data_IF_692844253534
#
_entry.id   IF_692844253534
#
_cell.length_a   1.000
_cell.length_b   1.000
_cell.length_c   1.000
_cell.angle_alpha   90.00
_cell.angle_beta   90.00
_cell.angle_gamma   90.00
#
_symmetry.space_group_name_H-M   'P 1'
#
loop_
_entity.id
_entity.type
_entity.pdbx_description
1 polymer ?
#
# COMPACT_ATOMS: atom_id res chain seq x y z
N UNK A 1 -17.37 -7.78 -4.38
CA UNK A 1 -18.28 -7.95 -3.14
C UNK A 1 -18.54 -5.76 -3.12
N UNK A 2 -19.18 -5.60 -2.48
CA UNK A 2 -19.66 -3.88 -2.67
C UNK A 2 -18.88 -2.68 -2.13
N UNK A 3 -19.00 -1.98 -2.89
CA UNK A 3 -18.76 -0.16 -2.62
C UNK A 3 -18.78 -0.01 -1.33
N UNK A 4 -17.38 -0.14 -0.72
CA UNK A 4 -17.51 0.13 0.87
C UNK A 4 -16.98 1.77 1.02
N UNK A 5 -17.70 2.50 0.53
CA UNK A 5 -17.54 4.25 1.02
C UNK A 5 -17.72 4.57 2.15
N UNK A 6 -16.95 4.85 2.88
CA UNK A 6 -16.41 5.22 4.30
C UNK A 6 -17.49 6.26 4.93
N UNK A 7 -18.59 5.72 4.79
CA UNK A 7 -19.15 7.16 5.67
C UNK A 7 -18.80 8.12 6.51
N UNK A 8 -18.10 7.92 7.07
CA UNK A 8 -17.21 8.58 8.12
C UNK A 8 -15.87 8.65 8.31
N UNK A 9 -15.27 9.94 7.65
CA UNK A 9 -13.65 10.44 7.60
C UNK A 9 -13.40 10.80 9.31
N UNK A 10 -12.47 10.53 10.55
CA UNK A 10 -11.83 11.02 11.58
C UNK A 10 -10.96 12.04 11.76
N UNK A 11 -11.28 13.21 11.46
CA UNK A 11 -9.81 14.15 12.04
C UNK A 11 -9.81 14.37 13.54
N UNK A 12 -9.49 13.77 14.14
CA UNK A 12 -8.97 14.06 16.05
C UNK A 12 -10.46 13.61 16.78
N UNK A 13 -10.45 14.71 17.61
CA UNK A 13 -11.91 15.04 17.82
C UNK A 13 -13.13 15.32 17.38
N UNK A 14 -12.88 15.69 15.93
CA UNK A 14 -14.00 15.61 14.71
C UNK A 14 -14.01 14.52 14.25
N UNK A 15 -15.44 14.13 13.87
CA UNK A 15 -15.96 13.12 12.98
C UNK A 15 -16.60 13.51 12.04
N UNK A 16 -16.54 13.38 10.69
CA UNK A 16 -17.40 13.92 9.71
C UNK A 16 -18.03 12.85 8.88
N UNK A 17 -19.75 12.78 9.16
CA UNK A 17 -20.39 11.63 8.74
C UNK A 17 -21.40 11.93 7.61
N UNK A 18 -21.36 11.52 6.49
CA UNK A 18 -22.22 11.80 5.00
C UNK A 18 -23.60 10.87 4.64
N UNK A 19 -24.23 11.37 4.29
CA UNK A 19 -25.65 10.87 4.19
C UNK A 19 -26.24 11.30 2.76
N UNK A 20 -27.16 10.54 2.22
CA UNK A 20 -28.44 11.12 1.32
C UNK A 20 -29.15 12.42 1.74
N UNK A 21 -29.00 13.11 2.82
CA UNK A 21 -29.62 13.99 3.43
C UNK A 21 -28.99 14.93 4.09
N UNK A 22 -27.48 15.04 3.83
CA UNK A 22 -26.40 16.24 4.17
C UNK A 22 -25.21 16.32 4.95
N UNK A 23 -24.75 16.39 5.67
CA UNK A 23 -23.37 16.57 6.68
C UNK A 23 -23.93 16.65 7.76
N UNK A 24 -22.88 15.93 8.99
CA UNK A 24 -23.10 15.80 10.33
C UNK A 24 -21.32 15.74 11.08
N UNK A 25 -21.53 16.63 11.94
CA UNK A 25 -20.59 16.41 12.54
C UNK A 25 -20.60 16.08 14.25
N UNK A 26 -19.41 15.47 14.74
CA UNK A 26 -19.24 14.88 16.33
C UNK A 26 -17.88 14.74 16.98
N UNK A 27 -18.31 15.46 18.52
CA UNK A 27 -16.71 15.06 19.14
C UNK A 27 -17.17 14.59 20.66
N UNK A 28 -15.64 14.41 21.43
CA UNK A 28 -15.80 14.06 22.55
C UNK A 28 -14.76 12.75 23.41
N UNK A 29 -14.44 12.82 24.42
CA UNK A 29 -13.57 11.80 25.52
C UNK A 29 -14.13 10.94 25.37
N UNK A 30 -13.13 9.85 26.25
CA UNK A 30 -13.46 8.94 27.06
C UNK A 30 -14.23 8.72 28.37
N UNK A 31 -15.74 8.22 28.07
CA UNK A 31 -16.50 8.15 28.89
C UNK A 31 -18.09 8.92 28.83
N UNK A 32 -17.69 10.00 27.75
CA UNK A 32 -18.92 10.91 27.34
C UNK A 32 -18.23 11.40 25.58
N UNK A 33 -19.20 11.08 24.34
CA UNK A 33 -18.88 11.80 23.53
C UNK A 33 -20.39 12.17 23.21
N UNK A 34 -20.59 12.99 22.24
CA UNK A 34 -21.85 13.92 21.54
C UNK A 34 -21.61 14.20 20.24
N UNK A 35 -22.60 13.90 19.36
CA UNK A 35 -22.18 14.68 17.77
C UNK A 35 -24.04 14.52 17.14
N UNK A 36 -23.69 15.35 16.07
CA UNK A 36 -24.99 15.86 15.50
C UNK A 36 -25.03 15.12 14.08
N UNK A 37 -26.45 15.30 13.32
CA UNK A 37 -26.62 14.72 12.39
C UNK A 37 -27.86 14.61 11.31
N UNK A 38 -28.34 14.43 10.31
CA UNK A 38 -29.52 14.84 9.32
C UNK A 38 -30.74 14.00 10.60
N UNK A 39 -30.84 13.12 11.44
CA UNK A 39 -31.52 12.32 12.01
C UNK A 39 -31.45 12.42 13.50
N UNK A 40 -30.86 13.68 13.97
CA UNK A 40 -30.80 14.22 15.36
C UNK A 40 -29.58 13.46 15.85
N UNK A 41 -29.50 13.96 17.47
CA UNK A 41 -27.74 13.67 18.00
C UNK A 41 -28.05 12.52 18.72
N UNK A 42 -26.40 12.23 18.93
CA UNK A 42 -26.49 10.99 19.59
C UNK A 42 -25.55 11.35 20.73
N UNK A 43 -25.75 10.58 21.84
CA UNK A 43 -25.17 10.75 23.19
C UNK A 43 -24.22 9.03 23.49
N UNK A 44 -23.32 9.15 24.19
CA UNK A 44 -22.56 8.10 25.21
C UNK A 44 -21.91 8.43 26.22
N UNK A 45 -22.42 7.83 26.62
CA UNK A 45 -21.88 8.16 28.81
C UNK A 45 -21.85 7.24 29.54
N UNK A 46 -20.68 7.07 30.18
CA UNK A 46 -20.98 6.04 31.77
C UNK A 46 -19.48 5.52 31.48
N UNK A 47 -19.11 5.33 33.55
CA UNK A 47 -17.71 4.98 34.23
C UNK A 47 -18.44 4.09 35.33
N UNK A 48 -18.00 3.53 36.20
CA UNK A 48 -18.36 2.92 37.25
C UNK A 48 -19.11 1.86 37.53
N UNK A 49 -19.77 1.26 36.12
CA UNK A 49 -20.48 -0.15 36.09
C UNK A 49 -21.66 0.39 35.41
N UNK A 50 -22.27 1.77 35.30
CA UNK A 50 -23.53 1.76 34.70
C UNK A 50 -23.13 2.97 33.41
N UNK A 51 -23.55 2.07 32.14
CA UNK A 51 -23.48 3.12 30.92
C UNK A 51 -24.87 3.15 29.99
N UNK A 52 -25.22 4.41 29.62
CA UNK A 52 -26.03 5.17 29.07
C UNK A 52 -25.74 5.25 27.71
N UNK A 53 -26.42 4.99 26.38
CA UNK A 53 -26.10 4.76 25.29
C UNK A 53 -27.29 5.25 24.20
N UNK A 54 -27.40 5.85 23.54
CA UNK A 54 -28.69 6.16 22.39
C UNK A 54 -27.85 5.90 21.36
N UNK A 55 -28.11 5.39 20.42
CA UNK A 55 -27.46 4.48 19.08
C UNK A 55 -26.66 5.79 18.44
N UNK A 56 -25.36 5.07 18.13
CA UNK A 56 -25.23 4.01 17.45
C UNK A 56 -23.67 3.06 17.96
N UNK A 57 -22.95 2.48 17.14
CA UNK A 57 -22.64 1.37 16.50
C UNK A 57 -22.61 -0.07 17.16
N UNK A 58 -21.86 -1.07 16.63
CA UNK A 58 -20.31 -0.56 16.86
C UNK A 58 -19.63 -2.08 15.91
N UNK A 59 -18.69 -2.56 15.82
CA UNK A 59 -17.69 -3.02 14.87
C UNK A 59 -16.31 -3.38 16.17
N UNK A 60 -15.51 -4.76 15.59
CA UNK A 60 -14.62 -5.29 15.59
C UNK A 60 -13.29 -5.61 14.90
N UNK A 61 -12.28 -5.26 15.26
CA UNK A 61 -11.04 -5.57 14.57
C UNK A 61 -9.75 -6.27 14.97
N UNK A 62 -9.08 -7.29 14.26
CA UNK A 62 -8.11 -7.97 14.86
C UNK A 62 -6.92 -7.68 13.90
N UNK A 63 -5.67 -7.15 13.93
CA UNK A 63 -4.34 -6.51 13.68
C UNK A 63 -3.02 -7.95 13.61
N UNK A 64 -2.75 -8.61 12.97
CA UNK A 64 -1.33 -9.22 12.99
C UNK A 64 0.05 -8.48 11.70
N UNK A 65 1.05 -8.59 12.75
CA UNK A 65 2.28 -7.72 11.95
C UNK A 65 3.04 -8.86 11.07
N UNK A 66 3.58 -8.59 9.70
CA UNK A 66 4.25 -9.90 9.11
C UNK A 66 5.75 -10.40 9.79
N UNK A 67 6.22 -11.70 10.03
CA UNK A 67 7.44 -12.08 10.09
C UNK A 67 7.99 -11.86 8.89
N UNK A 68 9.44 -11.24 8.95
CA UNK A 68 10.65 -11.54 7.91
C UNK A 68 10.97 -12.57 7.52
N UNK A 69 11.02 -13.76 7.00
CA UNK A 69 11.10 -14.84 6.68
C UNK A 69 12.47 -14.75 5.63
N UNK A 70 13.86 -14.64 6.79
CA UNK A 70 15.10 -14.61 6.17
C UNK A 70 15.32 -15.84 5.47
N UNK A 71 15.61 -16.20 4.17
CA UNK A 71 15.52 -17.56 3.31
C UNK A 71 16.94 -18.09 3.13
N UNK A 72 17.31 -18.82 4.17
CA UNK A 72 18.29 -19.65 3.81
C UNK A 72 18.42 -20.03 2.70
N UNK A 73 18.58 -19.82 1.34
CA UNK A 73 18.80 -20.50 0.22
C UNK A 73 20.43 -21.63 0.19
N UNK A 74 20.67 -22.65 0.81
CA UNK A 74 21.32 -23.60 0.47
C UNK A 74 21.10 -23.95 -0.97
N UNK A 75 21.48 -23.13 -1.82
CA UNK A 75 21.46 -23.38 -3.65
C UNK A 75 23.34 -23.57 -3.69
N UNK A 76 23.45 -24.89 -4.57
CA UNK A 76 24.58 -25.24 -5.01
C UNK A 76 25.12 -24.18 -6.13
N UNK A 77 26.48 -23.25 -5.99
CA UNK A 77 26.91 -22.43 -6.81
C UNK A 77 26.96 -22.95 -8.03
N UNK A 78 26.20 -21.41 -8.40
CA UNK A 78 25.83 -21.21 -10.23
C UNK A 78 27.32 -20.85 -10.39
N UNK A 79 27.97 -21.14 -11.64
CA UNK A 79 29.23 -20.45 -11.58
C UNK A 79 29.13 -19.21 -12.44
N UNK A 80 29.68 -18.08 -11.75
CA UNK A 80 29.80 -16.82 -12.48
C UNK A 80 29.85 -16.50 -14.26
N UNK A 81 29.05 -15.62 -14.88
CA UNK A 81 29.20 -15.46 -15.94
C UNK A 81 27.92 -16.68 -16.63
N UNK A 82 27.09 -16.89 -16.09
CA UNK A 82 26.28 -17.90 -16.64
C UNK A 82 24.86 -17.41 -17.55
N UNK A 83 24.77 -15.97 -16.63
CA UNK A 83 23.92 -14.67 -16.87
C UNK A 83 24.56 -13.50 -17.19
N UNK A 84 23.95 -12.20 -17.86
CA UNK A 84 24.09 -11.09 -18.27
C UNK A 84 24.44 -10.47 -16.23
N UNK A 85 24.54 -9.24 -16.02
CA UNK A 85 24.53 -8.61 -15.36
C UNK A 85 23.01 -8.65 -15.02
N UNK A 86 22.20 -8.38 -14.19
CA UNK A 86 20.94 -8.08 -13.40
C UNK A 86 20.84 -6.62 -13.43
N UNK A 87 20.03 -6.28 -14.92
CA UNK A 87 19.56 -4.75 -15.04
C UNK A 87 18.22 -4.24 -14.14
N UNK A 88 18.52 -3.52 -13.17
CA UNK A 88 17.02 -3.47 -12.56
C UNK A 88 16.02 -2.71 -13.17
N UNK A 89 14.68 -3.06 -12.63
CA UNK A 89 13.95 -2.56 -13.33
C UNK A 89 13.40 -1.29 -12.45
N UNK A 90 14.28 0.17 -12.81
CA UNK A 90 13.03 0.75 -11.81
C UNK A 90 12.91 1.93 -12.74
N UNK A 91 12.11 2.63 -11.61
CA UNK A 91 10.74 3.77 -11.93
C UNK A 91 11.78 4.50 -12.37
N UNK A 92 11.75 5.61 -12.69
CA UNK A 92 12.61 7.22 -12.74
C UNK A 92 12.28 8.06 -11.54
N UNK A 93 12.78 9.19 -11.20
CA UNK A 93 12.87 10.01 -9.92
C UNK A 93 11.38 10.24 -9.61
N UNK A 94 11.02 10.29 -8.64
CA UNK A 94 9.56 10.55 -8.01
C UNK A 94 9.12 12.32 -8.01
N UNK A 95 10.20 12.44 -8.61
CA UNK A 95 10.19 14.28 -8.29
C UNK A 95 9.61 14.32 -9.96
N UNK A 96 9.83 13.50 -10.95
CA UNK A 96 9.45 13.56 -12.74
C UNK A 96 8.29 13.05 -12.86
N UNK A 97 7.83 12.46 -11.93
CA UNK A 97 6.63 11.78 -11.86
C UNK A 97 5.11 12.40 -11.45
N UNK A 98 5.18 13.42 -12.05
CA UNK A 98 3.63 14.37 -11.96
C UNK A 98 2.83 15.13 -12.98
N UNK A 99 1.86 14.29 -12.90
CA UNK A 99 1.19 15.14 -14.31
C UNK A 99 0.47 16.25 -13.86
N UNK A 100 0.47 17.35 -15.20
CA UNK A 100 -0.36 18.72 -14.40
C UNK A 100 -1.37 18.59 -13.92
N UNK A 101 -2.17 17.87 -14.02
CA UNK A 101 -3.51 17.99 -13.59
C UNK A 101 -3.30 17.53 -11.94
N UNK A 102 -2.58 17.43 -11.52
CA UNK A 102 -1.88 16.81 -9.62
C UNK A 102 -0.93 17.07 -9.29
N UNK A 103 -0.38 18.23 -9.59
CA UNK A 103 0.77 19.18 -9.11
C UNK A 103 0.88 19.84 -7.65
N UNK A 104 -0.66 20.59 -8.07
CA UNK A 104 -1.03 20.99 -6.74
C UNK A 104 -1.65 20.31 -5.79
N UNK A 105 -2.12 19.23 -5.66
CA UNK A 105 -2.07 18.13 -4.89
C UNK A 105 -1.14 17.73 -4.29
N UNK A 106 0.33 17.11 -5.05
CA UNK A 106 1.17 16.82 -4.76
C UNK A 106 2.16 17.80 -4.18
N UNK A 107 2.41 18.56 -4.85
CA UNK A 107 3.02 19.61 -3.75
C UNK A 107 2.58 19.59 -2.48
N UNK A 108 1.31 20.14 -1.84
CA UNK A 108 0.56 19.86 -0.78
C UNK A 108 1.10 18.73 0.10
N UNK A 109 0.79 17.27 -0.57
CA UNK A 109 1.35 16.09 -0.38
C UNK A 109 2.80 16.74 0.41
N UNK A 110 3.45 16.78 -0.09
CA UNK A 110 5.24 17.04 -0.50
C UNK A 110 5.35 18.27 0.71
N UNK A 111 4.87 19.79 0.51
CA UNK A 111 5.00 20.43 1.29
C UNK A 111 4.80 20.03 3.21
N UNK A 112 3.54 19.40 2.95
CA UNK A 112 2.80 18.92 4.59
C UNK A 112 4.10 17.66 5.04
N UNK A 113 4.58 16.86 4.59
CA UNK A 113 5.83 16.12 4.76
C UNK A 113 6.68 16.45 5.03
N UNK A 114 7.27 17.39 4.58
CA UNK A 114 8.38 18.54 4.98
C UNK A 114 8.32 18.78 6.09
N UNK A 115 6.87 19.63 6.71
CA UNK A 115 6.95 20.14 8.21
C UNK A 115 7.80 19.07 9.09
N UNK A 116 8.63 19.85 10.22
CA UNK A 116 8.73 19.58 11.09
C UNK A 116 7.76 18.93 12.23
N UNK A 117 8.23 17.35 12.91
CA UNK A 117 6.93 17.08 14.25
C UNK A 117 6.98 17.80 15.48
N UNK A 118 6.49 18.44 15.57
CA UNK A 118 6.61 19.32 16.89
C UNK A 118 6.51 18.48 18.03
N UNK A 119 6.13 17.69 17.93
CA UNK A 119 5.63 16.83 19.80
C UNK A 119 6.86 16.01 20.31
N UNK A 120 7.76 16.00 19.76
CA UNK A 120 9.10 14.75 20.18
C UNK A 120 10.19 16.14 20.82
N UNK A 121 9.61 17.39 20.47
CA UNK A 121 10.70 18.37 20.68
C UNK A 121 9.54 18.93 21.92
N UNK A 122 8.47 18.98 22.25
CA UNK A 122 7.50 19.44 23.10
C UNK A 122 8.07 18.72 24.18
N UNK A 123 8.23 17.03 23.67
CA UNK A 123 8.53 16.14 24.51
C UNK A 123 9.50 16.04 25.70
N UNK A 124 10.21 16.42 24.73
CA UNK A 124 11.75 16.52 25.73
C UNK A 124 12.03 17.72 26.53
N UNK A 125 11.36 18.94 26.14
CA UNK A 125 11.14 20.04 26.77
C UNK A 125 10.46 19.94 27.71
N UNK A 126 9.09 19.07 28.24
CA UNK A 126 8.20 19.40 28.97
C UNK A 126 8.83 18.49 30.13
N UNK A 127 9.92 17.44 30.03
CA UNK A 127 10.63 16.09 30.15
C UNK A 127 11.56 17.34 31.46
N UNK A 128 12.59 17.84 30.58
CA UNK A 128 13.94 18.89 30.88
C UNK A 128 12.75 19.76 32.10
N UNK A 129 11.93 20.71 32.00
CA UNK A 129 11.13 21.16 32.74
C UNK A 129 10.78 20.77 33.85
N UNK A 130 10.04 19.34 33.88
CA UNK A 130 9.81 18.49 35.16
C UNK A 130 10.87 17.91 35.89
N UNK A 131 12.23 17.83 35.27
CA UNK A 131 12.94 17.41 35.66
C UNK A 131 14.12 18.42 36.56
N UNK A 132 14.04 19.60 35.78
CA UNK A 132 14.44 20.96 36.63
C UNK A 132 13.61 21.46 38.02
N UNK A 133 12.30 21.13 37.75
CA UNK A 133 11.75 21.74 39.09
C UNK A 133 11.90 20.31 40.27
N UNK A 134 12.42 18.88 40.18
CA UNK A 134 12.51 18.09 40.55
C UNK A 134 14.07 18.50 41.51
N UNK A 135 14.88 18.27 40.49
CA UNK A 135 16.12 19.43 40.80
C UNK A 135 16.49 20.39 41.88
N UNK A 136 15.61 21.85 41.28
CA UNK A 136 15.90 22.55 42.33
C UNK A 136 15.11 22.28 43.93
N UNK A 137 14.83 21.27 44.05
CA UNK A 137 13.96 21.04 45.08
C UNK A 137 12.84 21.51 45.96
N UNK A 138 12.23 21.82 44.49
CA UNK A 138 10.79 22.54 44.86
C UNK A 138 9.44 21.46 45.50
N UNK A 139 8.41 21.33 45.79
CA UNK A 139 7.65 20.11 46.95
C UNK A 139 7.62 19.13 45.77
N UNK A 140 7.31 17.78 45.69
CA UNK A 140 7.26 16.92 44.71
C UNK A 140 6.01 17.06 44.62
N UNK A 141 5.00 17.55 44.61
CA UNK A 141 3.56 17.65 44.33
C UNK A 141 3.77 18.46 42.99
N UNK A 142 4.87 19.71 43.01
CA UNK A 142 4.90 20.67 41.78
C UNK A 142 5.39 19.68 40.76
N UNK A 143 5.97 19.27 40.90
CA UNK A 143 7.09 18.58 40.02
C UNK A 143 5.93 17.16 39.28
N UNK A 144 5.15 16.68 39.68
CA UNK A 144 4.29 15.46 39.80
C UNK A 144 2.77 16.27 38.49
N UNK A 145 2.82 17.47 39.11
CA UNK A 145 1.51 18.34 38.05
C UNK A 145 2.76 19.08 37.22
N UNK A 146 3.70 19.40 36.92
CA UNK A 146 4.56 19.32 35.84
C UNK A 146 4.57 18.63 35.01
N UNK A 147 4.83 17.26 34.83
CA UNK A 147 4.70 16.12 34.68
C UNK A 147 3.19 15.67 34.00
N UNK A 148 2.41 16.14 34.72
CA UNK A 148 0.92 15.57 33.82
C UNK A 148 0.57 16.49 32.86
N UNK A 149 1.05 18.43 33.19
CA UNK A 149 0.96 19.19 32.19
C UNK A 149 1.92 18.76 31.18
N UNK A 150 2.76 18.58 31.32
CA UNK A 150 3.79 18.07 30.59
C UNK A 150 3.40 16.93 29.06
N UNK A 151 2.53 16.02 29.78
CA UNK A 151 1.92 14.55 29.29
C UNK A 151 0.59 15.65 28.50
N UNK A 152 0.09 15.98 29.01
CA UNK A 152 -0.85 16.83 28.18
C UNK A 152 -0.37 18.01 27.25
N UNK A 153 0.64 18.35 27.02
CA UNK A 153 0.83 19.44 26.19
C UNK A 153 1.60 18.67 24.96
N UNK A 154 2.15 17.80 25.27
CA UNK A 154 2.38 16.59 24.78
C UNK A 154 1.84 15.98 23.47
N UNK A 155 0.56 15.57 24.15
CA UNK A 155 -0.81 14.91 23.51
C UNK A 155 -1.40 16.10 22.82
N UNK A 156 -1.47 17.38 23.29
CA UNK A 156 -1.47 18.33 22.17
C UNK A 156 -1.08 18.42 20.52
N UNK A 157 0.42 18.44 21.08
CA UNK A 157 1.30 18.81 19.92
C UNK A 157 1.76 17.55 19.02
N UNK A 158 1.34 16.42 19.37
CA UNK A 158 1.33 15.12 19.12
C UNK A 158 -0.07 15.34 17.73
N UNK A 159 -1.11 15.47 18.66
CA UNK A 159 -2.35 16.12 17.65
C UNK A 159 -2.39 17.07 16.58
N UNK A 160 -1.76 17.79 17.19
CA UNK A 160 -1.82 19.24 16.44
C UNK A 160 -0.97 18.88 15.31
N UNK A 161 0.06 18.15 15.32
CA UNK A 161 1.41 17.69 14.02
C UNK A 161 0.46 16.54 13.14
N UNK A 162 -0.37 15.86 14.02
CA UNK A 162 -1.25 15.02 13.28
C UNK A 162 -2.25 15.71 12.27
N UNK A 163 -2.57 16.98 12.32
CA UNK A 163 -3.95 17.19 11.54
C UNK A 163 -3.03 18.51 10.67
N UNK A 164 -1.65 18.75 11.17
CA UNK A 164 -1.00 19.99 10.51
C UNK A 164 0.18 18.98 9.12
N UNK A 165 0.22 17.83 9.37
CA UNK A 165 0.68 16.70 8.54
C UNK A 165 -0.18 16.35 7.44
N UNK A 166 -1.48 16.13 7.84
CA UNK A 166 -2.66 15.90 7.57
C UNK A 166 -3.01 16.21 6.16
N UNK A 167 -3.17 15.42 4.69
CA UNK A 167 -3.99 15.52 3.52
C UNK A 167 -5.32 15.39 3.55
N UNK A 168 -6.45 15.76 3.40
CA UNK A 168 -7.72 15.16 3.28
C UNK A 168 -8.06 15.04 1.71
N UNK A 169 -8.88 14.19 1.14
CA UNK A 169 -9.10 13.79 -0.45
C UNK A 169 -10.07 12.90 -0.40
N UNK A 170 -11.27 13.74 -0.66
CA UNK A 170 -12.62 13.55 -0.80
C UNK A 170 -13.00 13.62 -1.82
N UNK A 171 -13.68 12.47 -2.19
CA UNK A 171 -14.03 12.12 -3.58
C UNK A 171 -15.59 11.92 -3.39
N UNK A 172 -16.28 12.75 -4.34
CA UNK A 172 -17.84 13.40 -4.73
C UNK A 172 -18.02 12.62 -5.57
N UNK A 173 -18.32 11.23 -5.69
CA UNK A 173 -18.81 10.34 -6.96
C UNK A 173 -20.15 9.91 -7.50
N UNK A 174 -20.34 10.78 -8.80
CA UNK A 174 -21.16 10.43 -9.85
C UNK A 174 -22.19 9.13 -9.89
N UNK A 175 -23.53 8.51 -9.54
CA UNK A 175 -23.97 7.28 -10.04
C UNK A 175 -23.01 6.70 -11.39
N UNK A 176 -23.12 7.44 -12.13
CA UNK A 176 -22.28 7.00 -13.53
C UNK A 176 -20.93 6.36 -13.31
N UNK A 177 -20.15 7.67 -12.59
CA UNK A 177 -18.67 6.89 -12.00
C UNK A 177 -18.78 5.91 -11.26
N UNK A 178 -19.77 5.86 -10.47
CA UNK A 178 -19.96 5.11 -9.39
C UNK A 178 -19.54 3.04 -9.71
N UNK A 179 -19.81 2.91 -10.68
CA UNK A 179 -20.25 1.56 -11.31
C UNK A 179 -18.50 1.17 -11.98
N UNK A 180 -18.05 2.03 -12.47
CA UNK A 180 -16.54 1.77 -13.14
C UNK A 180 -15.73 2.03 -11.90
N UNK A 181 -15.57 2.47 -10.88
CA UNK A 181 -14.92 2.92 -9.22
C UNK A 181 -15.15 1.08 -8.30
N UNK A 182 -16.83 0.48 -8.65
CA UNK A 182 -16.68 -0.83 -8.12
C UNK A 182 -15.99 -1.55 -9.05
N UNK A 183 -15.89 -1.44 -10.25
CA UNK A 183 -14.98 -2.60 -11.43
C UNK A 183 -13.40 -2.49 -10.99
N UNK A 184 -13.46 -1.75 -10.72
CA UNK A 184 -11.71 -1.30 -10.61
C UNK A 184 -11.41 -1.94 -9.34
N UNK A 185 -12.01 -1.64 -7.84
CA UNK A 185 -12.39 -2.35 -6.67
C UNK A 185 -12.54 -4.14 -6.66
N UNK A 186 -13.38 -4.53 -7.19
CA UNK A 186 -13.63 -5.89 -7.95
C UNK A 186 -12.47 -6.15 -8.75
N UNK A 187 -11.86 -5.51 -9.29
CA UNK A 187 -10.99 -6.36 -10.24
C UNK A 187 -9.15 -6.43 -9.34
N UNK A 188 -8.85 -5.58 -8.54
CA UNK A 188 -8.17 -5.31 -7.77
C UNK A 188 -8.68 -6.47 -6.30
N UNK A 189 -9.25 -6.93 -6.18
CA UNK A 189 -9.81 -7.85 -5.19
C UNK A 189 -10.15 -9.13 -5.77
N UNK A 190 -9.85 -9.24 -7.33
CA UNK A 190 -10.11 -10.22 -7.63
C UNK A 190 -8.08 -10.67 -7.67
N UNK A 191 -7.22 -10.04 -8.04
CA UNK A 191 -5.86 -9.87 -8.24
C UNK A 191 -4.67 -10.09 -6.88
N UNK A 192 -6.08 -9.17 -5.69
CA UNK A 192 -5.48 -9.80 -4.13
C UNK A 192 -5.89 -11.18 -3.87
N UNK A 193 -6.80 -11.89 -4.25
CA UNK A 193 -7.48 -13.21 -3.84
C UNK A 193 -6.78 -14.43 -4.97
N UNK A 194 -5.16 -13.81 -6.02
CA UNK A 194 -4.24 -14.52 -6.18
C UNK A 194 -3.28 -15.56 -4.66
N UNK A 195 -2.94 -16.68 -4.72
CA UNK A 195 -2.09 -17.06 -3.49
C UNK A 195 -0.29 -16.36 -3.93
N UNK A 196 0.02 -16.60 -4.69
CA UNK A 196 1.09 -15.59 -4.81
C UNK A 196 1.39 -14.19 -5.79
N UNK A 197 1.73 -12.94 -5.40
CA UNK A 197 1.73 -12.17 -6.23
C UNK A 197 3.49 -11.55 -6.03
N UNK A 198 4.11 -11.44 -7.21
CA UNK A 198 5.53 -11.12 -6.86
C UNK A 198 5.67 -9.51 -7.74
N UNK A 199 6.28 -9.12 -6.77
CA UNK A 199 7.26 -7.91 -7.55
C UNK A 199 8.59 -7.77 -8.19
N UNK A 200 8.63 -8.04 -9.69
CA UNK A 200 9.73 -7.58 -10.19
C UNK A 200 10.99 -6.71 -10.38
N UNK A 201 11.97 -6.78 -9.89
CA UNK A 201 13.22 -5.89 -9.13
C UNK A 201 13.79 -5.87 -9.73
N UNK A 202 14.56 -6.62 -11.05
CA UNK A 202 15.52 -7.16 -11.75
C UNK A 202 15.52 -8.03 -12.70
N UNK A 203 16.19 -8.27 -13.96
CA UNK A 203 16.34 -9.05 -15.25
C UNK A 203 17.36 -9.32 -15.39
N UNK A 204 17.68 -10.64 -16.06
CA UNK A 204 19.23 -10.89 -16.34
C UNK A 204 19.20 -11.89 -17.40
N UNK A 205 20.04 -11.36 -18.62
CA UNK A 205 19.57 -12.48 -19.64
C UNK A 205 20.32 -13.74 -19.54
N UNK A 206 19.78 -14.87 -19.78
CA UNK A 206 20.97 -16.34 -19.13
C UNK A 206 21.61 -16.68 -21.09
N UNK A 207 22.91 -16.81 -20.50
CA UNK A 207 23.80 -17.16 -21.52
C UNK A 207 24.25 -18.15 -21.74
N UNK A 208 24.25 -19.25 -20.39
CA UNK A 208 24.23 -20.48 -20.05
C UNK A 208 22.90 -21.27 -19.43
N UNK A 209 22.34 -21.58 -20.83
CA UNK A 209 20.59 -22.53 -20.34
C UNK A 209 20.90 -23.30 -19.57
N UNK A 210 21.79 -24.01 -19.25
CA UNK A 210 22.54 -24.87 -18.95
C UNK A 210 22.16 -25.30 -17.25
N UNK A 211 22.50 -24.59 -16.96
CA UNK A 211 22.16 -24.30 -15.17
C UNK A 211 21.11 -22.95 -14.98
N UNK A 212 20.19 -22.84 -15.77
CA UNK A 212 19.51 -22.12 -15.51
C UNK A 212 17.87 -22.80 -16.08
N UNK A 213 17.74 -24.12 -15.57
CA UNK A 213 16.36 -24.99 -16.32
C UNK A 213 16.34 -24.80 -17.63
N UNK A 214 16.95 -24.25 -18.36
CA UNK A 214 16.24 -24.02 -20.41
C UNK A 214 15.66 -22.74 -20.08
N UNK A 215 15.77 -21.97 -18.73
CA UNK A 215 15.25 -20.08 -18.85
C UNK A 215 16.24 -19.53 -19.83
N UNK A 216 15.69 -18.75 -20.24
CA UNK A 216 16.03 -17.64 -21.51
C UNK A 216 16.66 -16.45 -20.46
N UNK A 217 15.67 -15.79 -19.13
CA UNK A 217 16.13 -14.72 -18.30
C UNK A 217 15.94 -15.46 -16.85
N UNK A 218 16.74 -14.87 -15.95
CA UNK A 218 16.52 -14.98 -14.77
C UNK A 218 16.08 -13.44 -13.83
N UNK A 219 14.90 -13.57 -13.26
CA UNK A 219 14.19 -12.45 -12.74
C UNK A 219 14.92 -12.30 -11.09
N UNK A 220 14.92 -11.78 -10.48
CA UNK A 220 14.82 -10.77 -8.98
C UNK A 220 13.55 -10.94 -9.07
N UNK A 221 12.84 -11.18 -7.73
CA UNK A 221 11.23 -10.89 -7.03
C UNK A 221 11.06 -10.99 -5.79
N UNK A 222 10.43 -10.22 -5.25
CA UNK A 222 9.84 -10.25 -3.96
C UNK A 222 8.35 -10.17 -3.69
N UNK A 223 8.18 -11.11 -2.70
CA UNK A 223 6.55 -11.71 -2.51
C UNK A 223 5.53 -10.33 -1.70
N UNK A 224 4.87 -9.54 -2.94
CA UNK A 224 4.04 -9.01 -2.21
C UNK A 224 2.44 -9.18 -1.96
N UNK A 225 1.98 -8.13 -1.40
CA UNK A 225 -0.20 -8.44 -1.28
C UNK A 225 -0.64 -6.73 -1.42
N UNK A 226 -1.34 -7.07 -2.62
CA UNK A 226 -2.16 -6.08 -2.82
C UNK A 226 -3.10 -6.21 -1.54
N UNK A 227 -3.30 -4.96 -1.52
CA UNK A 227 -4.46 -4.76 0.05
C UNK A 227 -5.22 -3.45 -0.19
N UNK A 228 -6.10 -3.28 0.44
CA UNK A 228 -6.95 -1.98 0.59
C UNK A 228 -6.61 -0.71 1.69
N UNK A 229 -5.75 0.06 1.28
CA UNK A 229 -5.14 0.79 2.71
C UNK A 229 -5.19 2.50 2.13
N UNK A 230 -5.10 3.34 2.51
CA UNK A 230 -5.30 4.67 2.31
C UNK A 230 -3.55 5.33 2.35
N UNK A 231 -2.61 6.28 2.21
CA UNK A 231 -1.29 6.73 2.23
C UNK A 231 -1.15 7.13 3.55
N UNK A 232 -0.05 7.27 3.91
CA UNK A 232 0.67 7.85 5.20
C UNK A 232 0.18 9.47 5.01
N UNK A 233 -0.39 9.71 6.08
CA UNK A 233 -1.05 11.01 6.49
C UNK A 233 -2.29 11.36 5.24
N UNK A 234 -2.51 10.79 4.14
CA UNK A 234 -3.74 10.74 3.44
C UNK A 234 -4.88 10.88 4.22
N UNK A 235 -6.25 11.35 4.46
CA UNK A 235 -7.65 10.58 4.88
C UNK A 235 -8.33 10.93 3.70
N UNK A 236 -8.95 9.85 3.43
CA UNK A 236 -10.42 9.65 1.82
C UNK A 236 -11.26 9.08 2.65
N UNK A 237 -12.56 9.32 1.93
CA UNK A 237 -13.76 8.59 2.12
C UNK A 237 -13.49 7.62 1.23
N UNK A 238 -12.96 6.80 0.31
CA UNK A 238 -12.80 5.80 -1.15
C UNK A 238 -12.14 4.53 -0.24
N UNK A 239 -12.17 3.64 -0.41
CA UNK A 239 -11.14 2.49 0.04
C UNK A 239 -10.18 2.80 -1.55
N UNK A 240 -9.26 2.33 -1.14
CA UNK A 240 -7.63 2.51 -1.67
C UNK A 240 -6.81 1.40 -2.41
N UNK A 241 -6.95 0.59 -3.64
CA UNK A 241 -6.26 -0.15 -3.57
C UNK A 241 -4.75 0.04 -3.27
N UNK A 242 -4.08 -0.63 -3.02
CA UNK A 242 -2.57 -0.40 -2.48
C UNK A 242 -1.76 -1.77 -3.33
N UNK A 243 -0.67 -1.08 -4.08
CA UNK A 243 0.45 -2.14 -4.41
C UNK A 243 1.71 -1.39 -4.52
N UNK A 244 2.15 -2.35 -3.03
CA UNK A 244 3.98 -1.94 -3.12
C UNK A 244 4.37 -3.06 -3.90
N UNK A 245 5.51 -1.68 -4.69
CA UNK A 245 6.60 -1.93 -5.69
C UNK A 245 7.97 -1.77 -5.36
N UNK A 246 8.78 -2.61 -4.78
CA UNK A 246 10.10 -1.94 -4.08
C UNK A 246 10.15 -0.90 -2.95
N UNK A 247 10.69 -0.02 -3.67
CA UNK A 247 10.74 1.54 -2.38
C UNK A 247 9.49 1.90 -2.76
N UNK A 248 8.52 2.04 -3.90
CA UNK A 248 7.46 2.85 -4.03
C UNK A 248 6.15 1.93 -2.82
N UNK A 249 5.19 2.48 -3.48
CA UNK A 249 3.91 1.96 -3.38
C UNK A 249 2.41 3.02 -4.31
N UNK A 250 2.11 2.16 -5.08
CA UNK A 250 0.80 2.43 -5.86
C UNK A 250 -0.35 2.41 -5.04
N UNK A 251 -1.07 3.87 -5.01
CA UNK A 251 -2.43 3.86 -4.86
C UNK A 251 -3.27 4.65 -5.55
N UNK A 252 -4.16 3.64 -5.93
CA UNK A 252 -5.12 3.53 -6.90
C UNK A 252 -6.45 4.70 -6.57
N UNK A 253 -6.69 5.67 -6.88
CA UNK A 253 -8.05 6.63 -6.22
C UNK A 253 -8.82 6.46 -7.44
N UNK A 254 -10.13 7.00 -7.54
CA UNK A 254 -10.67 7.00 -9.01
C UNK A 254 -10.03 7.61 -10.17
N UNK A 255 -9.48 8.86 -9.88
CA UNK A 255 -8.88 9.88 -11.31
C UNK A 255 -7.55 9.62 -11.29
N UNK A 256 -6.71 8.82 -10.24
CA UNK A 256 -5.19 9.29 -10.38
C UNK A 256 -4.66 7.62 -9.58
N UNK A 257 -3.40 7.60 -9.78
CA UNK A 257 -2.76 6.55 -9.16
C UNK A 257 -1.57 7.35 -8.30
N UNK A 258 -1.45 7.38 -6.75
CA UNK A 258 -0.66 8.49 -6.28
C UNK A 258 0.42 7.41 -5.84
N UNK A 259 1.96 7.79 -5.72
CA UNK A 259 2.72 6.88 -5.96
C UNK A 259 3.75 7.87 -4.89
N UNK A 260 4.17 6.98 -3.79
CA UNK A 260 4.81 7.07 -2.51
C UNK A 260 5.78 6.34 -2.55
N UNK A 261 6.60 7.43 -2.00
CA UNK A 261 8.29 6.81 -1.95
C UNK A 261 9.00 7.55 -0.56
N UNK A 262 10.28 7.07 0.22
CA UNK A 262 10.45 7.97 1.27
C UNK A 262 11.21 8.84 1.04
N UNK A 263 11.59 9.27 -0.15
CA UNK A 263 12.07 10.68 -0.42
C UNK A 263 10.85 11.77 -1.03
N UNK A 264 9.58 11.02 -1.61
CA UNK A 264 8.19 12.32 -2.14
C UNK A 264 7.12 11.63 -1.96
N UNK A 265 6.34 12.28 -2.68
CA UNK A 265 5.06 11.83 -3.51
C UNK A 265 5.11 11.76 -4.66
N UNK A 266 4.75 11.08 -5.78
CA UNK A 266 4.39 11.80 -7.27
C UNK A 266 3.02 11.04 -7.63
N UNK A 267 2.51 11.41 -8.49
CA UNK A 267 1.22 11.21 -9.16
C UNK A 267 0.89 11.11 -10.65
N UNK A 268 0.25 9.84 -11.09
CA UNK A 268 0.18 10.09 -12.47
C UNK A 268 -1.12 9.85 -12.81
N UNK A 269 -1.88 10.31 -13.49
CA UNK A 269 -3.47 10.47 -14.60
C UNK A 269 -3.32 8.92 -14.99
N UNK A 270 -4.79 8.47 -15.21
CA UNK A 270 -4.93 7.09 -15.92
C UNK A 270 -4.84 7.54 -17.36
N UNK A 271 -5.00 8.51 -17.48
CA UNK A 271 -4.70 9.05 -19.34
C UNK A 271 -3.02 8.19 -19.37
N UNK A 272 -2.50 8.51 -18.46
CA UNK A 272 -0.83 9.07 -18.55
C UNK A 272 -0.12 7.35 -18.39
N UNK A 273 -1.34 6.43 -17.75
CA UNK A 273 -0.48 5.21 -17.44
C UNK A 273 -1.04 3.83 -18.58
N UNK A 274 -0.41 3.32 -19.01
CA UNK A 274 -0.52 1.97 -19.54
C UNK A 274 -0.01 1.00 -18.84
N UNK A 275 -1.39 0.27 -19.00
CA UNK A 275 -1.06 -1.26 -18.54
C UNK A 275 -1.10 -2.31 -19.16
N UNK A 276 -0.24 -2.99 -19.29
CA UNK A 276 0.24 -3.95 -20.50
C UNK A 276 0.08 -5.40 -19.76
N UNK A 277 -0.84 -6.31 -20.43
CA UNK A 277 -0.85 -7.56 -19.91
C UNK A 277 0.36 -8.35 -20.34
N UNK A 278 0.49 -9.35 -19.89
CA UNK A 278 1.21 -10.50 -20.61
C UNK A 278 0.94 -12.08 -20.03
N UNK A 279 1.41 -12.89 -20.77
CA UNK A 279 1.28 -14.18 -19.57
C UNK A 279 2.85 -14.93 -19.95
N UNK A 280 3.55 -15.15 -19.26
CA UNK A 280 4.80 -15.81 -19.09
C UNK A 280 4.71 -17.01 -18.28
N UNK A 281 5.80 -18.42 -18.94
CA UNK A 281 6.31 -19.35 -18.52
C UNK A 281 7.44 -19.34 -17.91
N UNK A 282 6.85 -19.51 -16.48
CA UNK A 282 8.21 -19.19 -15.05
C UNK A 282 8.65 -20.81 -14.63
N UNK A 283 9.54 -20.82 -14.36
CA UNK A 283 10.23 -22.21 -13.77
C UNK A 283 10.37 -21.71 -12.29
N UNK A 284 9.45 -22.80 -11.95
CA UNK A 284 9.18 -22.76 -10.58
C UNK A 284 9.96 -23.80 -9.58
N UNK A 285 11.40 -23.24 -9.15
CA UNK A 285 12.17 -24.21 -8.18
C UNK A 285 11.90 -23.80 -6.58
N UNK A 286 11.09 -23.00 -6.06
CA UNK A 286 10.79 -22.58 -5.20
C UNK A 286 8.90 -23.46 -4.99
N UNK A 287 8.22 -23.30 -3.78
CA UNK A 287 7.21 -23.90 -3.57
C UNK A 287 6.18 -23.04 -4.15
N UNK A 288 5.45 -24.02 -4.89
CA UNK A 288 4.44 -24.01 -6.40
C UNK A 288 3.07 -23.19 -5.34
N UNK A 289 2.67 -22.07 -6.20
CA UNK A 289 1.10 -21.80 -5.54
C UNK A 289 0.19 -22.70 -5.40
N UNK A 290 -0.75 -22.40 -5.17
CA UNK A 290 -1.79 -23.66 -5.41
C UNK A 290 -2.86 -22.95 -6.05
N UNK A 291 -3.13 -21.78 -6.87
CA UNK A 291 -3.52 -21.43 -8.14
C UNK A 291 -2.89 -21.49 -9.32
N UNK A 292 -1.51 -22.27 -9.43
CA UNK A 292 -0.68 -21.92 -10.60
C UNK A 292 -1.46 -23.14 -11.00
N UNK A 293 -1.22 -22.85 -12.61
CA UNK A 293 -1.25 -23.56 -14.29
C UNK A 293 -0.37 -23.96 -14.49
N UNK A 294 0.36 -25.06 -14.09
CA UNK A 294 1.66 -26.15 -14.54
C UNK A 294 0.93 -26.08 -16.00
N UNK A 295 1.74 -25.92 -16.87
CA UNK A 295 2.14 -25.95 -18.45
C UNK A 295 3.21 -27.07 -18.94
N UNK A 296 3.48 -27.47 -18.25
CA UNK A 296 4.96 -27.96 -18.38
C UNK A 296 6.29 -28.60 -17.30
N UNK A 297 7.32 -29.41 -17.70
CA UNK A 297 7.88 -29.49 -16.60
C UNK A 297 9.59 -29.55 -17.31
N UNK A 298 10.22 -29.00 -16.81
CA UNK A 298 11.47 -28.60 -17.41
C UNK A 298 12.60 -29.96 -16.53
N UNK A 299 14.01 -29.69 -16.51
CA UNK A 299 15.17 -30.35 -15.42
C UNK A 299 15.75 -29.32 -14.96
N UNK A 300 16.44 -29.46 -13.82
CA UNK A 300 17.77 -28.26 -12.90
C UNK A 300 18.83 -28.23 -13.96
N UNK A 301 19.24 -29.27 -14.79
CA UNK A 301 20.36 -28.98 -15.35
C UNK A 301 19.81 -29.64 -16.89
N UNK A 302 19.60 -28.86 -17.72
CA UNK A 302 19.42 -29.43 -19.04
C UNK A 302 20.23 -29.41 -20.21
N UNK A 303 20.20 -30.59 -20.90
CA UNK A 303 21.32 -31.03 -22.04
C UNK A 303 20.97 -30.19 -23.08
N UNK A 304 21.62 -29.94 -24.07
CA UNK A 304 21.37 -29.71 -25.51
C UNK A 304 20.49 -29.67 -26.37
N UNK A 305 19.26 -31.10 -25.81
CA UNK A 305 18.08 -31.27 -26.34
C UNK A 305 17.24 -30.37 -25.21
N UNK A 306 17.31 -29.89 -23.92
CA UNK A 306 15.95 -29.69 -23.19
C UNK A 306 15.77 -30.33 -22.32
N UNK A 307 16.48 -31.80 -22.54
CA UNK A 307 16.09 -32.82 -21.47
C UNK A 307 16.76 -32.90 -20.41
N UNK A 308 16.90 -34.03 -19.53
CA UNK A 308 17.71 -34.13 -18.54
C UNK A 308 19.31 -34.71 -18.73
N UNK A 309 20.29 -33.32 -18.17
CA UNK A 309 21.20 -33.86 -18.23
C UNK A 309 22.06 -34.68 -16.97
N UNK A 310 22.23 -36.25 -17.19
CA UNK A 310 22.69 -37.30 -16.21
C UNK A 310 23.48 -37.43 -15.87
N UNK A 311 24.74 -36.69 -16.12
CA UNK A 311 26.03 -35.89 -16.06
C UNK A 311 25.65 -35.71 -14.37
N UNK A 312 24.50 -34.94 -13.91
CA UNK A 312 24.31 -34.31 -12.49
C UNK A 312 23.51 -34.94 -11.86
N UNK A 313 24.00 -35.66 -10.10
CA UNK A 313 23.43 -36.68 -9.92
C UNK A 313 22.25 -36.00 -9.08
N UNK A 314 21.98 -34.47 -8.55
CA UNK A 314 20.95 -34.32 -7.83
C UNK A 314 20.50 -33.24 -9.03
N UNK A 315 19.97 -34.04 -10.29
CA UNK A 315 18.95 -33.56 -11.74
C UNK A 315 17.40 -33.42 -11.60
N UNK A 316 16.74 -32.71 -10.38
CA UNK A 316 15.57 -32.58 -10.27
C UNK A 316 14.66 -32.36 -11.20
N UNK A 317 13.11 -32.84 -11.69
CA UNK A 317 12.10 -31.73 -12.46
C UNK A 317 11.97 -30.55 -11.23
N UNK A 318 11.70 -29.89 -11.93
CA UNK A 318 10.96 -28.57 -12.18
C UNK A 318 9.92 -27.95 -12.82
N UNK A 319 8.30 -27.77 -12.33
CA UNK A 319 7.54 -27.65 -12.61
C UNK A 319 7.75 -25.87 -13.47
N UNK A 320 7.01 -26.08 -14.72
CA UNK A 320 6.68 -25.15 -15.48
C UNK A 320 5.38 -24.66 -15.20
N UNK A 321 5.43 -23.39 -14.88
CA UNK A 321 4.11 -22.50 -14.59
C UNK A 321 3.44 -21.25 -15.45
N UNK A 322 2.41 -20.86 -15.54
CA UNK A 322 1.87 -19.64 -16.49
C UNK A 322 1.76 -18.90 -15.39
N UNK A 323 2.20 -17.84 -15.77
CA UNK A 323 2.17 -16.62 -14.35
C UNK A 323 1.04 -15.55 -15.65
N UNK A 324 0.65 -14.84 -15.06
CA UNK A 324 -0.31 -13.37 -15.46
C UNK A 324 1.15 -12.30 -14.97
N UNK A 325 1.26 -11.65 -16.30
CA UNK A 325 1.98 -10.32 -16.06
C UNK A 325 1.74 -9.04 -16.23
N UNK A 326 1.93 -7.90 -15.16
CA UNK A 326 0.99 -6.63 -15.48
C UNK A 326 2.31 -5.72 -15.28
N UNK A 327 2.55 -4.81 -16.23
CA UNK A 327 3.55 -4.05 -16.53
C UNK A 327 3.25 -2.58 -16.56
N UNK A 328 2.60 -1.67 -15.37
CA UNK A 328 2.56 -0.75 -15.37
C UNK A 328 3.78 0.55 -15.80
N UNK A 329 3.82 0.85 -17.10
CA UNK A 329 4.47 2.23 -17.38
C UNK A 329 3.59 3.61 -18.09
N UNK A 330 4.61 4.88 -17.75
CA UNK A 330 3.56 5.74 -17.99
C UNK A 330 5.44 7.08 -18.61
N UNK A 331 4.62 7.83 -19.42
CA UNK A 331 5.74 8.54 -19.80
C UNK A 331 6.13 9.73 -19.15
N UNK A 332 5.81 9.64 -17.69
CA UNK A 332 6.74 10.57 -16.46
C UNK A 332 7.94 9.37 -16.05
N UNK A 333 8.05 8.36 -16.53
CA UNK A 333 8.60 7.60 -15.82
C UNK A 333 8.17 6.36 -15.07
N UNK A 334 6.87 6.27 -14.82
CA UNK A 334 6.83 4.96 -13.95
C UNK A 334 6.91 3.68 -14.64
N UNK A 335 7.92 2.74 -14.17
CA UNK A 335 7.56 1.28 -15.17
C UNK A 335 8.10 0.14 -13.79
N UNK A 336 6.88 -0.15 -13.24
CA UNK A 336 6.96 -1.48 -12.43
C UNK A 336 6.29 -2.76 -13.15
N UNK A 337 6.91 -3.75 -12.95
CA UNK A 337 6.03 -5.23 -12.79
C UNK A 337 5.68 -5.81 -12.04
N UNK A 338 4.61 -6.72 -12.06
CA UNK A 338 4.54 -7.57 -11.09
C UNK A 338 3.86 -8.73 -11.81
N UNK A 339 4.14 -9.80 -11.03
CA UNK A 339 3.26 -11.37 -11.40
C UNK A 339 2.48 -12.17 -10.86
N UNK A 340 1.50 -12.36 -11.16
CA UNK A 340 0.25 -13.05 -10.77
C UNK A 340 0.40 -14.65 -10.68
N UNK A 341 -0.28 -15.05 -9.37
CA UNK A 341 0.06 -16.80 -9.72
C UNK A 341 -1.15 -17.65 -10.55
N UNK A 342 -1.77 -16.72 -10.23
CA UNK A 342 -3.39 -17.29 -10.77
C UNK A 342 -3.72 -16.29 -12.25
N UNK A 343 -3.65 -16.94 -13.68
CA UNK A 343 -4.31 -16.92 -15.12
C UNK A 343 -5.77 -15.75 -14.38
N UNK A 344 -5.79 -15.12 -15.70
CA UNK A 344 -6.72 -14.21 -16.58
C UNK A 344 -7.56 -13.05 -15.45
N UNK A 345 -7.17 -13.25 -14.27
CA UNK A 345 -7.41 -11.97 -12.96
C UNK A 345 -6.90 -10.91 -13.85
N UNK A 346 -5.94 -10.44 -14.24
CA UNK A 346 -5.28 -9.31 -14.85
C UNK A 346 -6.08 -8.81 -15.60
N UNK A 347 -6.90 -9.54 -16.84
CA UNK A 347 -7.38 -9.28 -17.89
C UNK A 347 -8.53 -7.47 -17.30
N UNK A 348 -9.29 -7.65 -16.95
CA UNK A 348 -10.48 -6.57 -16.40
C UNK A 348 -9.74 -5.22 -15.29
N UNK A 349 -8.82 -5.75 -14.93
CA UNK A 349 -7.90 -4.57 -14.12
C UNK A 349 -7.11 -3.78 -15.33
N UNK A 350 -6.59 -3.99 -16.18
CA UNK A 350 -6.22 -3.07 -17.29
C UNK A 350 -6.98 -2.30 -18.09
N UNK A 351 -8.38 -3.54 -18.18
CA UNK A 351 -9.44 -2.84 -19.00
C UNK A 351 -10.39 -1.81 -18.46
N UNK A 352 -10.45 -1.34 -17.20
CA UNK A 352 -11.24 -0.43 -16.59
C UNK A 352 -10.39 0.58 -16.14
N UNK A 353 -8.86 0.31 -16.45
CA UNK A 353 -7.74 1.40 -16.03
C UNK A 353 -7.66 2.23 -17.47
N UNK A 354 -7.74 1.55 -18.45
CA UNK A 354 -8.33 1.96 -19.78
C UNK A 354 -9.29 3.13 -20.04
N UNK A 355 -11.08 2.59 -19.29
CA UNK A 355 -11.65 2.88 -19.52
C UNK A 355 -11.97 4.50 -18.55
N UNK A 356 -11.72 4.17 -17.57
CA UNK A 356 -11.05 5.21 -16.46
C UNK A 356 -10.61 6.57 -17.26
N UNK A 357 -9.01 5.98 -17.95
CA UNK A 357 -8.22 7.27 -18.45
C UNK A 357 -9.23 7.46 -20.04
N UNK A 358 -9.94 7.11 -20.55
CA UNK A 358 -11.00 7.57 -21.82
C UNK A 358 -11.69 8.65 -21.29
N UNK A 359 -12.59 8.44 -20.08
CA UNK A 359 -13.02 9.52 -19.47
C UNK A 359 -12.58 10.58 -18.47
N UNK A 360 -11.81 10.45 -18.10
CA UNK A 360 -11.33 11.71 -17.63
C UNK A 360 -10.89 12.82 -18.14
N UNK A 361 -10.74 12.36 -19.98
CA UNK A 361 -10.60 13.34 -21.06
C UNK A 361 -11.71 14.91 -21.11
N UNK A 362 -12.74 14.82 -20.46
CA UNK A 362 -14.19 15.09 -20.51
C UNK A 362 -14.56 16.55 -19.97
#
# INVERSE_FOLDING_TARGET
>A
MALYLRKSVSVGPFRFNISKSGLGLSAGIKGLRVGTGPRGNYIHMGRGGLYYRAALPPMKSGSSAPRSFAQDAIGAQIPDGTHEPMEEIESADIGRMVDSSSLEIVDELNAKRKRVRLWPLGAILFSILSLCVWLAGFPNWLAYAASVVGLVGTACLFYFDAIRKSTVIVYDIDDDFSGIVERLHFACGAISGSAAIWHLEAEGRVTDRKYHAGATSVVRRTKIALTFSSPPYVKTNVATPSIPVGKQVLYFFPDKVLIFEPGGVGAVSYENLDVLISRTKFIEDGPLPKDAEVVGRTWKYVNKRGGADKRFKDNREIPVVLYDEINFSSATGLNERIQLSKSEVSTPFAEVITEIGRLGVK
#
